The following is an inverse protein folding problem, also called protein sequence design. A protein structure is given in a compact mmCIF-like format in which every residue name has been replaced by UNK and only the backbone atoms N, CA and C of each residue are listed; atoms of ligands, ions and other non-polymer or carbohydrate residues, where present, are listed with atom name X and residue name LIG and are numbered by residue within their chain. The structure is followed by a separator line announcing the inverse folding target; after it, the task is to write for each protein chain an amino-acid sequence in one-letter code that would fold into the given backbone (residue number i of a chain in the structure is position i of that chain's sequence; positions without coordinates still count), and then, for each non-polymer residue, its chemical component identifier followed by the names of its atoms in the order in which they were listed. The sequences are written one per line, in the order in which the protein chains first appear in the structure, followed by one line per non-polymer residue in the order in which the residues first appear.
data_IF_666193693453
#
_entry.id   IF_666193693453
#
_cell.length_a   1.000
_cell.length_b   1.000
_cell.length_c   1.000
_cell.angle_alpha   90.00
_cell.angle_beta   90.00
_cell.angle_gamma   90.00
#
_symmetry.space_group_name_H-M   'P 1'
#
loop_
_entity.id
_entity.type
_entity.pdbx_description
1 polymer ?
#
# COMPACT_ATOMS: atom_id res chain seq x y z
N UNK A 1 -11.38 28.11 10.08
CA UNK A 1 -11.43 27.89 11.65
C UNK A 1 -10.44 26.91 11.00
N UNK A 2 -8.79 27.63 11.07
CA UNK A 2 -7.81 27.21 10.43
C UNK A 2 -7.34 25.20 11.12
N UNK A 3 -7.46 24.52 10.59
CA UNK A 3 -7.14 23.05 10.73
C UNK A 3 -5.88 23.21 11.77
N UNK A 4 -6.37 22.83 13.04
CA UNK A 4 -4.69 22.89 14.01
C UNK A 4 -4.10 21.56 13.93
N UNK A 5 -4.26 20.95 12.47
CA UNK A 5 -3.85 19.36 12.12
C UNK A 5 -2.42 19.90 11.43
N UNK A 6 -2.22 20.81 10.60
CA UNK A 6 -0.73 21.67 10.37
C UNK A 6 -0.08 21.97 11.49
N UNK A 7 -0.35 21.54 12.75
CA UNK A 7 0.48 22.03 13.62
C UNK A 7 0.91 20.78 14.33
N UNK A 8 0.53 19.83 13.99
CA UNK A 8 1.09 18.54 15.18
C UNK A 8 2.49 18.20 14.19
N UNK A 9 3.56 18.14 15.00
CA UNK A 9 4.66 18.21 14.92
C UNK A 9 5.43 19.46 14.80
N UNK A 10 4.76 20.84 14.47
CA UNK A 10 5.21 21.85 14.16
C UNK A 10 5.16 22.77 14.82
N UNK A 11 4.40 22.49 16.18
CA UNK A 11 4.29 23.35 17.01
C UNK A 11 4.46 22.88 18.30
N UNK A 12 4.65 23.77 19.11
CA UNK A 12 5.32 22.89 20.99
C UNK A 12 3.74 22.05 21.61
N UNK A 13 2.81 23.26 21.34
CA UNK A 13 1.67 22.40 21.80
C UNK A 13 0.70 21.42 20.97
N UNK A 14 1.89 21.16 19.84
CA UNK A 14 1.43 20.14 19.22
C UNK A 14 2.32 19.59 18.68
N UNK A 15 3.24 18.22 20.08
CA UNK A 15 3.91 17.17 19.55
C UNK A 15 3.88 16.47 18.96
N UNK A 16 4.35 15.69 17.99
CA UNK A 16 4.56 14.79 16.70
C UNK A 16 4.84 13.15 18.02
N UNK A 17 4.81 12.97 19.35
CA UNK A 17 4.51 12.19 19.91
C UNK A 17 2.88 12.16 20.71
N UNK A 18 2.11 13.09 20.39
CA UNK A 18 0.83 13.44 21.03
C UNK A 18 -0.23 12.47 20.51
N UNK A 19 -0.93 12.66 21.52
CA UNK A 19 -2.52 11.68 20.93
C UNK A 19 -3.26 12.87 20.41
N UNK A 20 -4.10 12.60 19.66
CA UNK A 20 -5.00 13.65 18.77
C UNK A 20 -6.25 12.95 18.35
N UNK A 21 -7.32 13.37 18.49
CA UNK A 21 -8.65 12.62 18.06
C UNK A 21 -9.68 13.58 17.12
N UNK A 22 -9.97 13.35 16.04
CA UNK A 22 -10.78 14.07 15.10
C UNK A 22 -12.58 13.85 15.52
N UNK A 23 -13.12 15.24 15.94
CA UNK A 23 -14.07 15.69 16.50
C UNK A 23 -15.51 15.93 15.36
N UNK A 24 -15.20 15.80 14.61
CA UNK A 24 -15.43 15.99 13.07
C UNK A 24 -15.35 15.00 11.96
N UNK A 25 -15.82 15.28 11.11
CA UNK A 25 -15.58 14.77 9.57
C UNK A 25 -15.03 16.83 8.84
N UNK A 26 -14.24 16.73 8.10
CA UNK A 26 -13.79 17.61 7.17
C UNK A 26 -13.48 17.26 5.94
N UNK A 27 -13.58 18.62 5.02
CA UNK A 27 -12.73 18.74 3.35
C UNK A 27 -11.47 19.39 3.65
N UNK A 28 -10.43 18.59 3.58
CA UNK A 28 -9.01 18.96 3.08
C UNK A 28 -8.42 19.08 2.30
N UNK A 29 -9.00 19.65 0.94
CA UNK A 29 -9.11 19.85 -0.09
C UNK A 29 -7.40 21.11 -0.10
N UNK A 30 -7.63 22.15 0.98
CA UNK A 30 -6.30 23.11 1.16
C UNK A 30 -5.48 22.76 2.14
N UNK A 31 -5.44 21.21 2.70
CA UNK A 31 -3.99 20.76 3.06
C UNK A 31 -2.66 20.67 2.26
N UNK A 32 -2.18 21.61 2.53
CA UNK A 32 -0.68 21.64 1.58
C UNK A 32 0.71 20.82 2.15
N UNK A 33 0.62 20.57 3.03
CA UNK A 33 1.92 19.73 3.68
C UNK A 33 1.16 18.76 5.14
N UNK A 34 2.21 17.28 4.59
CA UNK A 34 2.11 16.65 5.52
C UNK A 34 2.79 16.40 7.02
N UNK A 35 2.05 15.70 8.53
CA UNK A 35 2.84 16.16 9.01
C UNK A 35 4.12 15.64 9.37
N UNK A 36 5.40 16.17 9.45
CA UNK A 36 6.33 15.40 9.24
C UNK A 36 6.96 13.98 9.76
N UNK A 37 7.47 13.97 10.67
CA UNK A 37 7.28 12.59 11.59
C UNK A 37 6.26 12.46 12.75
N UNK A 38 5.53 11.42 13.12
CA UNK A 38 4.63 11.11 13.48
C UNK A 38 4.90 9.86 14.67
N UNK A 39 5.08 9.99 16.14
CA UNK A 39 4.98 8.67 16.63
C UNK A 39 3.85 8.53 17.47
N UNK A 40 3.10 9.65 17.73
CA UNK A 40 2.02 9.63 18.98
C UNK A 40 0.54 8.33 18.17
N UNK A 41 -0.28 8.72 18.77
CA UNK A 41 -1.59 8.18 18.23
C UNK A 41 -2.26 9.42 17.68
N UNK A 42 -2.96 8.77 16.43
CA UNK A 42 -3.73 9.74 15.57
C UNK A 42 -4.91 9.00 15.73
N UNK A 43 -6.20 9.13 16.01
CA UNK A 43 -7.96 8.90 16.24
C UNK A 43 -8.03 9.54 15.38
N UNK A 44 -8.90 8.56 14.10
CA UNK A 44 -10.21 9.78 13.51
C UNK A 44 -11.33 9.40 13.90
N UNK A 45 -11.85 8.57 14.57
CA UNK A 45 -13.15 8.87 15.57
C UNK A 45 -13.67 8.14 14.69
N UNK A 46 -13.66 7.44 13.63
CA UNK A 46 -14.55 6.85 12.60
C UNK A 46 -14.86 8.09 11.71
N UNK A 47 -14.26 9.56 11.81
CA UNK A 47 -14.46 10.70 10.86
C UNK A 47 -14.05 11.04 9.53
N UNK A 48 -14.41 11.39 8.58
CA UNK A 48 -13.77 11.50 7.62
C UNK A 48 -12.94 12.95 6.84
N UNK A 49 -12.21 12.94 6.29
CA UNK A 49 -11.24 13.38 5.67
C UNK A 49 -11.51 13.27 3.89
N UNK A 50 -12.11 14.30 3.50
CA UNK A 50 -12.47 14.62 2.28
C UNK A 50 -11.21 15.48 1.58
N UNK A 51 -11.47 14.81 0.17
CA UNK A 51 -10.35 15.67 -0.59
C UNK A 51 -8.93 15.71 -0.40
N UNK A 52 -8.06 14.66 0.35
CA UNK A 52 -6.91 14.95 0.64
C UNK A 52 -5.94 15.03 -0.33
N UNK A 53 -5.14 15.93 -0.56
CA UNK A 53 -4.35 16.35 -2.18
C UNK A 53 -2.60 15.70 -1.37
N UNK A 54 -2.62 15.17 -0.56
CA UNK A 54 -1.53 14.31 0.21
C UNK A 54 -1.03 13.78 0.79
N UNK A 55 -0.40 12.96 1.70
CA UNK A 55 -0.37 11.94 2.39
C UNK A 55 -0.67 12.68 4.12
N UNK A 56 -1.32 11.72 4.65
CA UNK A 56 -1.31 12.55 6.15
C UNK A 56 -0.22 12.51 7.01
N UNK A 57 0.90 12.20 6.77
CA UNK A 57 1.93 11.82 7.36
C UNK A 57 2.75 11.52 6.56
N UNK A 58 4.28 12.12 6.53
CA UNK A 58 5.33 12.29 5.85
C UNK A 58 5.96 10.61 6.38
N UNK A 59 6.50 10.77 7.75
CA UNK A 59 6.87 9.52 8.58
C UNK A 59 6.48 9.01 9.31
N UNK A 60 5.78 7.35 9.81
CA UNK A 60 5.25 7.31 10.89
C UNK A 60 6.45 6.40 11.33
N UNK A 61 6.43 6.30 12.75
CA UNK A 61 8.35 5.94 13.12
C UNK A 61 7.47 5.66 14.65
N UNK A 62 8.73 4.65 15.37
CA UNK A 62 8.43 4.29 16.73
C UNK A 62 7.32 3.16 16.81
N UNK A 63 6.48 3.63 17.83
CA UNK A 63 5.20 2.87 17.87
C UNK A 63 3.80 3.78 17.74
N UNK A 64 4.19 4.80 16.72
CA UNK A 64 3.15 6.04 16.38
C UNK A 64 1.94 4.74 15.37
N UNK A 65 0.63 5.02 15.93
CA UNK A 65 -0.38 4.48 15.63
C UNK A 65 -1.48 5.89 14.81
N UNK A 66 -1.82 5.06 13.52
CA UNK A 66 -2.68 6.22 12.90
C UNK A 66 -4.15 4.92 13.02
N UNK A 67 -5.11 5.45 12.73
CA UNK A 67 -6.48 4.57 13.45
C UNK A 67 -7.82 5.74 12.99
N UNK A 68 -8.85 4.50 12.73
CA UNK A 68 -10.24 4.86 12.76
C UNK A 68 -10.71 6.07 12.10
N UNK A 69 -9.96 5.92 11.00
CA UNK A 69 -10.27 7.01 9.67
C UNK A 69 -10.85 6.52 8.14
N UNK A 70 -11.79 7.23 7.91
CA UNK A 70 -12.11 7.39 6.63
C UNK A 70 -11.44 8.42 5.72
N UNK A 71 -11.03 8.17 4.76
CA UNK A 71 -10.11 8.82 3.83
C UNK A 71 -10.99 8.59 1.94
N UNK A 72 -11.54 9.57 1.87
CA UNK A 72 -12.46 9.73 0.75
C UNK A 72 -11.63 10.85 -0.32
N UNK A 73 -12.09 10.30 -1.44
CA UNK A 73 -11.40 11.24 -2.35
C UNK A 73 -10.09 11.72 -2.59
N UNK A 74 -9.21 10.98 -2.11
CA UNK A 74 -8.24 11.44 -2.05
C UNK A 74 -7.23 11.45 -3.63
N UNK A 75 -7.00 12.88 -3.53
CA UNK A 75 -6.43 12.69 -4.91
C UNK A 75 -5.13 13.40 -4.64
N UNK A 76 -3.86 12.60 -5.15
CA UNK A 76 -2.69 13.00 -4.71
C UNK A 76 -2.02 13.05 -6.38
N UNK A 77 -2.64 12.88 -7.42
CA UNK A 77 -2.01 13.05 -8.64
C UNK A 77 -0.80 14.69 -9.47
N UNK A 78 -0.15 15.64 -8.21
CA UNK A 78 0.66 16.42 -8.38
C UNK A 78 2.09 16.03 -7.77
N UNK A 79 2.42 14.61 -7.70
CA UNK A 79 3.89 13.94 -8.09
C UNK A 79 4.34 14.51 -6.74
N UNK A 80 4.37 14.81 -6.15
CA UNK A 80 4.84 15.64 -4.77
C UNK A 80 4.40 14.44 -3.18
N UNK A 81 3.89 13.62 -3.27
CA UNK A 81 2.51 13.44 -1.95
C UNK A 81 1.84 12.51 -2.21
N UNK A 82 2.55 11.07 -2.60
CA UNK A 82 1.85 9.75 -2.32
C UNK A 82 2.34 9.06 -1.18
N UNK A 83 1.77 8.69 -0.55
CA UNK A 83 0.62 8.08 -0.18
C UNK A 83 -0.66 8.32 0.58
N UNK A 84 -1.84 8.22 0.38
CA UNK A 84 -2.88 9.14 1.41
C UNK A 84 -2.67 9.06 3.31
N UNK A 85 -1.89 7.55 3.64
CA UNK A 85 -1.51 7.57 4.78
C UNK A 85 -0.41 8.24 5.66
N UNK A 86 0.64 7.28 5.03
CA UNK A 86 2.25 7.93 5.78
C UNK A 86 2.51 7.43 4.56
N UNK A 87 4.25 8.31 3.91
CA UNK A 87 4.84 8.08 3.38
C UNK A 87 6.15 6.56 3.31
N UNK A 88 6.38 6.91 4.82
CA UNK A 88 7.28 5.83 4.80
C UNK A 88 6.71 5.47 6.50
N UNK A 89 6.67 4.04 6.61
CA UNK A 89 6.66 3.41 8.05
C UNK A 89 7.68 2.92 8.19
N UNK A 90 7.95 2.80 9.85
CA UNK A 90 9.52 2.53 10.24
C UNK A 90 8.68 1.66 11.53
N UNK A 91 9.93 1.02 12.41
CA UNK A 91 9.37 0.87 13.18
C UNK A 91 8.92 -0.48 14.17
N UNK A 92 7.69 0.20 14.79
CA UNK A 92 6.58 -0.86 15.50
C UNK A 92 5.34 0.00 14.75
N UNK A 93 5.36 0.73 13.61
CA UNK A 93 4.09 1.81 13.36
C UNK A 93 2.80 1.06 13.55
N UNK A 94 1.86 1.14 13.14
CA UNK A 94 0.87 0.65 13.14
C UNK A 94 -0.13 1.56 12.46
N UNK A 95 -1.08 0.84 10.99
CA UNK A 95 -1.88 1.56 10.76
C UNK A 95 -3.19 0.57 10.45
N UNK A 96 -4.50 1.07 11.38
CA UNK A 96 -6.15 -0.14 11.32
C UNK A 96 -6.78 0.68 10.88
N UNK A 97 -7.91 -0.03 11.39
CA UNK A 97 -9.12 0.61 10.85
C UNK A 97 -9.55 1.42 10.26
N UNK A 98 -9.12 1.66 8.80
CA UNK A 98 -8.60 2.68 7.62
C UNK A 98 -9.60 2.32 6.60
N UNK A 99 -9.90 3.44 6.01
CA UNK A 99 -10.83 2.94 4.90
C UNK A 99 -10.67 4.00 3.90
N UNK A 100 -10.39 3.60 2.95
CA UNK A 100 -9.29 4.39 1.55
C UNK A 100 -10.91 4.45 0.54
N UNK A 101 -11.64 5.10 -0.09
CA UNK A 101 -12.37 5.00 -0.90
C UNK A 101 -12.79 6.28 -2.28
N UNK A 102 -13.07 6.26 -3.69
CA UNK A 102 -13.20 7.05 -4.50
C UNK A 102 -11.97 7.76 -4.58
N UNK A 103 -10.48 7.35 -4.61
CA UNK A 103 -9.55 7.90 -4.45
C UNK A 103 -8.95 7.64 -6.05
N UNK A 104 -7.31 8.58 -6.12
CA UNK A 104 -6.87 8.42 -7.23
C UNK A 104 -5.77 8.87 -7.15
N UNK A 105 -4.96 7.79 -7.23
CA UNK A 105 -3.46 7.88 -6.84
C UNK A 105 -2.54 8.04 -8.15
N UNK A 106 -1.19 8.68 -8.41
CA UNK A 106 -0.41 8.94 -9.35
C UNK A 106 0.97 10.05 -8.86
N UNK A 107 1.87 8.49 -9.01
CA UNK A 107 3.05 9.18 -8.60
C UNK A 107 4.14 8.46 -9.35
N UNK A 108 5.84 8.95 -8.89
CA UNK A 108 6.81 8.59 -9.76
C UNK A 108 7.36 8.06 -8.56
N UNK A 109 6.87 7.57 -7.09
CA UNK A 109 6.93 6.68 -5.85
C UNK A 109 8.20 7.49 -5.23
N UNK A 110 8.14 6.96 -3.86
CA UNK A 110 9.57 7.51 -3.13
C UNK A 110 10.75 6.70 -3.12
N UNK A 111 11.55 7.23 -3.60
CA UNK A 111 13.20 6.99 -3.49
C UNK A 111 13.55 6.24 -1.84
N UNK A 112 14.49 5.31 -2.29
CA UNK A 112 14.33 4.20 -0.80
C UNK A 112 15.88 3.39 -1.11
N UNK A 113 16.29 3.46 0.05
CA UNK A 113 17.74 2.38 -0.41
C UNK A 113 17.16 1.24 0.26
N UNK A 114 17.13 -0.41 -0.53
CA UNK A 114 17.13 -1.51 -0.32
C UNK A 114 18.79 -1.49 0.30
N UNK A 115 18.11 -2.00 1.82
CA UNK A 115 19.23 -2.14 3.06
C UNK A 115 20.80 -2.47 2.69
N UNK A 116 21.18 -3.09 1.91
CA UNK A 116 22.35 -3.37 1.16
C UNK A 116 23.11 -3.60 0.03
N UNK A 117 21.99 -3.01 -1.17
CA UNK A 117 22.60 -2.56 -2.54
C UNK A 117 22.97 -1.47 -2.83
N UNK A 118 22.84 -0.19 -2.38
CA UNK A 118 22.74 1.44 -2.78
C UNK A 118 21.98 1.34 -4.02
N UNK A 119 21.00 0.39 -4.07
CA UNK A 119 19.75 0.55 -5.00
C UNK A 119 18.46 1.38 -4.80
N UNK A 120 18.40 2.45 -5.35
CA UNK A 120 17.20 3.33 -5.09
C UNK A 120 16.53 2.99 -6.07
N UNK A 121 15.33 2.40 -5.16
CA UNK A 121 13.98 2.20 -5.77
C UNK A 121 12.87 2.80 -5.78
N UNK A 122 12.20 3.16 -6.72
CA UNK A 122 10.77 3.73 -6.63
C UNK A 122 9.43 2.94 -6.15
N UNK A 123 9.04 3.50 -4.81
CA UNK A 123 7.93 2.83 -4.63
C UNK A 123 6.34 3.55 -4.78
N UNK A 124 5.60 3.29 -4.91
CA UNK A 124 4.42 3.84 -4.21
C UNK A 124 2.69 2.93 -3.88
N UNK A 125 2.14 3.42 -2.74
CA UNK A 125 1.18 2.68 -2.47
C UNK A 125 -0.05 3.78 -2.09
N UNK A 126 -1.04 2.92 -1.85
CA UNK A 126 -2.88 4.25 -1.67
C UNK A 126 -2.20 4.39 -0.13
N UNK A 127 -1.76 3.14 0.71
CA UNK A 127 -1.57 3.31 2.11
C UNK A 127 -0.37 4.21 2.40
N UNK A 128 0.55 3.30 2.29
CA UNK A 128 2.33 3.44 2.45
C UNK A 128 3.08 3.49 1.07
N UNK A 129 4.16 4.19 0.64
CA UNK A 129 4.62 4.05 -0.32
C UNK A 129 6.03 2.82 0.36
N UNK A 130 6.46 2.97 1.32
CA UNK A 130 7.48 2.23 2.13
C UNK A 130 7.05 1.33 3.43
N UNK A 131 7.56 0.26 3.94
CA UNK A 131 7.45 -0.16 4.88
C UNK A 131 7.96 -0.97 5.42
N UNK A 132 9.01 -1.03 6.84
CA UNK A 132 10.06 -1.36 7.46
C UNK A 132 10.01 -1.64 9.01
N UNK A 133 10.76 -2.65 9.36
CA UNK A 133 10.49 -2.74 10.46
C UNK A 133 9.63 -3.80 11.03
N UNK A 134 8.66 -4.10 11.88
CA UNK A 134 7.48 -4.44 12.66
C UNK A 134 6.58 -3.73 12.15
N UNK A 135 6.22 -2.57 11.33
CA UNK A 135 5.26 -2.32 11.24
C UNK A 135 3.63 -2.87 10.53
N UNK A 136 2.72 -2.42 10.34
CA UNK A 136 1.84 -3.80 10.33
C UNK A 136 0.53 -2.49 9.86
N UNK A 137 -0.34 -3.43 8.93
CA UNK A 137 -1.79 -2.82 8.82
C UNK A 137 -3.00 -3.98 8.93
N UNK A 138 -4.12 -3.36 9.69
CA UNK A 138 -4.65 -4.36 10.28
C UNK A 138 -5.98 -3.64 9.96
N UNK A 139 -7.22 -4.47 9.69
CA UNK A 139 -8.03 -3.94 9.02
C UNK A 139 -8.11 -2.49 8.16
N UNK A 140 -7.23 -2.49 7.11
CA UNK A 140 -7.33 -1.46 6.13
C UNK A 140 -8.31 -2.15 5.13
N UNK A 141 -8.92 -1.35 4.44
CA UNK A 141 -10.33 -1.54 3.32
C UNK A 141 -9.76 -0.30 2.67
N UNK A 142 -9.59 -0.93 1.35
CA UNK A 142 -9.17 0.16 0.22
C UNK A 142 -10.72 -0.24 -1.09
N UNK A 143 -11.38 0.54 -1.34
CA UNK A 143 -12.44 0.39 -2.78
C UNK A 143 -12.04 1.29 -3.87
N UNK A 144 -12.96 0.97 -4.94
CA UNK A 144 -13.54 2.19 -5.99
C UNK A 144 -12.02 2.89 -6.22
N UNK A 145 -11.12 2.41 -6.32
CA UNK A 145 -9.93 3.73 -6.71
C UNK A 145 -9.25 3.16 -7.49
N UNK A 146 -7.93 4.47 -7.90
CA UNK A 146 -7.35 4.18 -8.99
C UNK A 146 -5.66 4.39 -8.46
N UNK A 147 -4.82 3.55 -8.70
CA UNK A 147 -3.34 3.49 -8.76
C UNK A 147 -2.86 3.77 -9.90
N UNK A 148 -1.72 4.81 -9.96
CA UNK A 148 -0.93 4.77 -11.60
C UNK A 148 0.31 5.09 -11.26
N UNK A 149 1.29 4.05 -11.13
CA UNK A 149 2.95 4.37 -10.84
C UNK A 149 3.77 4.23 -12.34
N UNK A 150 4.19 5.94 -12.18
CA UNK A 150 4.95 6.14 -13.77
C UNK A 150 6.25 6.18 -13.61
N UNK A 151 7.32 5.01 -14.13
CA UNK A 151 8.76 5.32 -13.35
C UNK A 151 8.77 4.95 -12.04
N UNK A 152 8.15 3.88 -11.58
CA UNK A 152 7.87 3.38 -10.06
C UNK A 152 8.19 1.98 -10.52
N UNK A 153 9.41 1.22 -9.85
CA UNK A 153 9.58 0.00 -9.83
C UNK A 153 8.34 -0.90 -8.53
N UNK A 154 8.19 -0.30 -7.93
CA UNK A 154 6.87 -1.37 -6.91
C UNK A 154 5.65 -0.38 -6.73
N UNK A 155 4.66 -0.93 -7.47
CA UNK A 155 3.26 -0.59 -6.89
C UNK A 155 2.46 -1.38 -6.50
N UNK A 156 1.76 -0.85 -5.38
CA UNK A 156 1.04 -2.02 -4.33
C UNK A 156 -0.15 -1.29 -3.98
N UNK A 157 -1.49 -1.92 -3.82
CA UNK A 157 -2.38 -1.34 -3.86
C UNK A 157 -2.64 -0.79 -2.24
N UNK A 158 -2.02 -1.42 -1.23
CA UNK A 158 -1.77 -0.96 -0.07
C UNK A 158 -0.39 -0.57 0.12
N UNK A 159 0.80 -0.80 -0.30
CA UNK A 159 1.85 -0.43 -0.01
C UNK A 159 2.79 -1.00 -0.85
N UNK A 160 3.84 0.06 -1.82
CA UNK A 160 4.64 0.08 -2.52
C UNK A 160 5.92 -0.75 -2.16
N UNK A 161 6.32 -0.93 -1.15
CA UNK A 161 7.51 -2.06 -1.18
C UNK A 161 7.29 -1.84 0.81
N UNK A 162 7.88 -3.14 1.03
CA UNK A 162 7.64 -3.73 2.15
C UNK A 162 8.54 -4.61 2.82
N UNK A 163 9.56 -4.63 3.58
CA UNK A 163 10.99 -5.08 4.12
C UNK A 163 10.84 -5.53 5.15
N UNK A 164 11.53 -6.57 6.03
CA UNK A 164 11.51 -7.06 7.33
C UNK A 164 10.21 -7.10 8.35
N UNK A 165 8.98 -6.81 7.90
CA UNK A 165 7.78 -6.72 8.69
C UNK A 165 7.69 -7.83 8.55
N UNK A 166 8.16 -9.08 9.71
CA UNK A 166 7.86 -9.88 10.36
C UNK A 166 6.60 -10.40 11.30
N UNK A 167 6.19 -9.02 11.30
CA UNK A 167 4.77 -8.85 12.04
C UNK A 167 3.46 -9.68 10.98
N UNK A 168 2.40 -10.19 11.97
CA UNK A 168 1.68 -10.86 11.18
C UNK A 168 0.45 -10.74 10.76
N UNK A 169 0.05 -8.84 10.64
CA UNK A 169 -0.97 -8.43 10.20
C UNK A 169 -1.37 -7.83 8.99
N UNK A 170 -1.73 -8.63 8.36
CA UNK A 170 -2.04 -7.52 6.89
C UNK A 170 -3.81 -8.04 6.88
N UNK A 171 -4.33 -7.73 7.35
CA UNK A 171 -5.81 -7.85 7.44
C UNK A 171 -6.13 -7.03 6.47
N UNK A 172 -6.42 -7.22 4.94
CA UNK A 172 -6.34 -5.83 4.04
C UNK A 172 -7.70 -6.60 3.38
N UNK A 173 -8.43 -5.63 2.68
CA UNK A 173 -10.28 -5.65 2.02
C UNK A 173 -10.04 -4.48 0.19
N UNK A 174 -9.33 -5.45 -0.42
CA UNK A 174 -9.16 -4.21 -1.87
C UNK A 174 -10.40 -4.83 -2.84
N UNK A 175 -11.27 -3.87 -2.71
CA UNK A 175 -12.38 -4.41 -3.87
C UNK A 175 -12.80 -2.73 -4.82
N UNK A 176 -12.36 -3.43 -6.17
CA UNK A 176 -13.22 -2.34 -7.12
C UNK A 176 -11.74 -1.97 -7.90
N UNK A 177 -10.46 -1.89 -7.44
CA UNK A 177 -9.11 -1.23 -7.97
C UNK A 177 -9.00 -1.45 -9.12
N UNK A 178 -8.15 -0.52 -9.58
CA UNK A 178 -6.99 -0.12 -10.98
C UNK A 178 -5.71 0.13 -10.07
N UNK A 179 -4.97 -1.14 -10.50
CA UNK A 179 -3.64 -0.87 -10.28
C UNK A 179 -2.52 -0.81 -11.26
N UNK A 180 -1.79 0.50 -12.05
CA UNK A 180 -1.14 0.10 -12.96
C UNK A 180 0.32 0.38 -12.87
N UNK A 181 1.10 -0.09 -13.20
CA UNK A 181 2.72 0.05 -13.31
C UNK A 181 3.30 -0.04 -14.78
N UNK A 182 3.93 1.11 -14.69
CA UNK A 182 4.36 1.68 -16.11
C UNK A 182 5.93 1.59 -15.91
N UNK A 183 6.68 1.42 -14.85
CA UNK A 183 8.25 1.02 -14.94
C UNK A 183 8.49 -0.04 -15.78
N UNK A 184 9.72 -0.07 -16.79
CA UNK A 184 10.65 -1.07 -17.48
C UNK A 184 10.35 -2.89 -16.61
N UNK A 185 10.87 -2.55 -14.71
CA UNK A 185 10.95 -3.59 -14.31
C UNK A 185 9.69 -3.57 -12.91
N UNK A 186 8.69 -2.74 -13.60
CA UNK A 186 7.46 -2.91 -12.45
C UNK A 186 7.28 -3.93 -12.03
N UNK A 187 7.12 -3.85 -10.41
CA UNK A 187 6.32 -4.82 -9.89
C UNK A 187 5.12 -4.36 -9.24
N UNK A 188 4.05 -5.30 -9.99
CA UNK A 188 2.53 -4.49 -9.19
C UNK A 188 1.61 -5.73 -8.36
N UNK A 189 1.34 -5.41 -7.39
CA UNK A 189 0.30 -6.05 -6.96
C UNK A 189 -0.91 -5.35 -6.36
N UNK A 190 -1.62 -6.23 -5.71
CA UNK A 190 -3.04 -5.96 -5.37
C UNK A 190 -2.73 -5.60 -3.99
N UNK A 191 -2.14 -6.14 -2.75
CA UNK A 191 -1.12 -5.63 -1.49
C UNK A 191 -0.14 -4.77 -1.45
N UNK A 192 0.57 -5.32 -2.16
CA UNK A 192 2.50 -4.65 -2.21
C UNK A 192 3.04 -4.91 -4.00
N UNK A 193 3.92 -3.99 -4.12
CA UNK A 193 4.63 -4.08 -5.44
C UNK A 193 5.62 -5.16 -5.08
N UNK A 194 6.10 -4.75 -3.79
CA UNK A 194 7.43 -5.85 -3.95
C UNK A 194 7.39 -6.25 -2.06
N UNK A 195 7.65 -7.55 -1.75
CA UNK A 195 7.87 -7.74 -0.36
C UNK A 195 9.23 -8.62 0.04
N UNK A 196 9.77 -8.24 1.13
CA UNK A 196 10.77 -9.22 1.65
C UNK A 196 10.62 -9.56 2.45
N UNK A 197 10.82 -11.15 3.43
CA UNK A 197 11.24 -10.99 4.65
C UNK A 197 9.66 -10.41 5.68
N UNK A 198 8.30 -10.41 4.94
CA UNK A 198 6.99 -9.86 4.92
C UNK A 198 5.70 -11.60 5.38
N UNK A 199 5.38 -11.54 6.45
CA UNK A 199 3.79 -12.03 6.57
C UNK A 199 2.54 -11.34 6.30
N UNK A 200 2.11 -11.37 5.15
CA UNK A 200 0.73 -11.56 5.20
C UNK A 200 -0.26 -12.68 5.14
N UNK A 201 -1.30 -12.22 5.55
CA UNK A 201 -2.54 -13.35 6.55
C UNK A 201 -3.40 -12.84 6.01
N UNK A 202 -4.65 -13.24 5.74
CA UNK A 202 -6.10 -12.30 5.68
C UNK A 202 -6.55 -11.53 4.82
N UNK A 203 -6.33 -11.60 3.22
CA UNK A 203 -6.09 -10.58 2.70
C UNK A 203 -7.66 -11.22 1.63
N UNK A 204 -8.60 -10.00 1.10
CA UNK A 204 -9.39 -10.31 0.29
C UNK A 204 -9.55 -9.32 -0.65
N UNK A 205 -9.70 -9.73 -1.78
CA UNK A 205 -8.91 -9.23 -2.91
C UNK A 205 -9.99 -9.05 -4.09
N UNK A 206 -11.55 -8.06 -4.66
CA UNK A 206 -12.55 -8.37 -5.44
C UNK A 206 -12.45 -7.47 -6.74
N UNK A 207 -12.66 -8.00 -8.06
CA UNK A 207 -13.14 -7.08 -8.96
C UNK A 207 -12.01 -6.24 -9.31
N UNK A 208 -10.76 -6.56 -9.16
CA UNK A 208 -9.01 -5.94 -8.84
C UNK A 208 -9.08 -6.25 -10.45
N UNK A 209 -8.42 -5.04 -10.71
CA UNK A 209 -7.46 -4.87 -12.24
C UNK A 209 -5.59 -4.78 -11.85
N UNK A 210 -4.50 -5.34 -11.84
CA UNK A 210 -3.06 -5.00 -12.06
C UNK A 210 -2.85 -5.50 -13.13
N UNK A 211 -2.33 -4.42 -13.48
CA UNK A 211 -1.84 -4.23 -14.73
C UNK A 211 -0.14 -3.74 -14.68
N UNK A 212 1.03 -4.50 -15.73
CA UNK A 212 2.20 -4.30 -15.64
C UNK A 212 2.29 -3.85 -17.43
N UNK A 213 2.81 -2.94 -17.53
CA UNK A 213 3.04 -2.69 -19.00
C UNK A 213 4.31 -2.69 -19.29
N UNK A 214 5.46 -2.58 -18.38
CA UNK A 214 6.53 -2.86 -18.19
C UNK A 214 7.04 -4.32 -19.17
N UNK A 215 8.08 -3.95 -20.21
CA UNK A 215 9.20 -5.33 -20.67
C UNK A 215 9.67 -6.69 -19.95
N UNK A 216 9.75 -5.84 -18.58
CA UNK A 216 10.22 -6.75 -17.65
C UNK A 216 9.48 -7.35 -15.89
N UNK A 217 7.83 -6.77 -16.42
CA UNK A 217 7.22 -6.46 -15.40
C UNK A 217 6.26 -7.58 -14.73
N UNK A 218 6.20 -7.36 -13.26
CA UNK A 218 5.54 -8.36 -12.52
C UNK A 218 3.86 -8.22 -12.37
N UNK A 219 2.95 -9.04 -12.25
CA UNK A 219 1.96 -8.75 -11.64
C UNK A 219 1.48 -9.71 -11.01
N UNK A 220 1.13 -9.71 -9.51
CA UNK A 220 0.27 -10.42 -8.59
C UNK A 220 -0.63 -9.91 -8.21
N UNK A 221 -1.67 -10.95 -8.09
CA UNK A 221 -2.86 -10.41 -7.37
C UNK A 221 -2.85 -9.90 -5.99
N UNK A 222 -1.87 -10.44 -4.98
CA UNK A 222 -1.06 -10.35 -3.79
C UNK A 222 0.40 -8.98 -4.23
N UNK A 223 1.19 -9.89 -4.54
CA UNK A 223 2.57 -9.29 -4.57
C UNK A 223 2.95 -9.02 -6.09
N UNK A 224 3.42 -8.24 -6.50
CA UNK A 224 4.40 -8.34 -7.59
C UNK A 224 5.54 -9.13 -7.64
N UNK A 225 6.29 -9.19 -6.53
CA UNK A 225 7.18 -9.51 -6.76
C UNK A 225 7.36 -9.93 -4.45
N UNK A 226 7.84 -11.05 -4.58
CA UNK A 226 8.28 -11.27 -2.99
C UNK A 226 9.13 -12.50 -2.77
N UNK A 227 10.03 -12.54 -2.11
CA UNK A 227 11.00 -12.97 -1.37
C UNK A 227 11.23 -13.31 0.29
N UNK A 228 11.26 -14.60 0.58
CA UNK A 228 11.74 -14.80 2.28
C UNK A 228 10.57 -14.41 2.59
N UNK A 229 9.27 -14.86 2.42
CA UNK A 229 7.89 -14.33 2.96
C UNK A 229 6.80 -15.50 3.18
N UNK A 230 5.48 -15.28 3.91
CA UNK A 230 4.68 -16.33 4.00
C UNK A 230 3.04 -15.43 3.42
N UNK A 231 2.71 -15.92 3.04
CA UNK A 231 1.62 -15.42 2.18
C UNK A 231 0.10 -16.48 2.84
N UNK A 232 -0.46 -16.04 3.30
CA UNK A 232 -1.90 -17.12 4.10
C UNK A 232 -2.88 -16.50 3.89
N UNK A 233 -4.44 -17.31 4.11
CA UNK A 233 -5.54 -17.12 3.55
C UNK A 233 -5.74 -15.87 3.01
N UNK A 234 -5.93 -15.88 1.32
CA UNK A 234 -6.22 -15.06 0.60
C UNK A 234 -7.09 -15.54 -0.55
N UNK A 235 -8.09 -14.78 -0.44
CA UNK A 235 -9.14 -15.03 -1.29
C UNK A 235 -9.15 -13.80 -2.59
N UNK A 236 -9.03 -14.68 -3.48
CA UNK A 236 -9.30 -13.32 -4.91
C UNK A 236 -9.93 -13.62 -5.88
N UNK A 237 -11.29 -12.75 -6.17
CA UNK A 237 -12.63 -12.93 -6.76
C UNK A 237 -12.66 -12.04 -7.97
N UNK A 238 -12.94 -12.53 -9.57
CA UNK A 238 -13.11 -11.89 -9.93
C UNK A 238 -12.15 -10.98 -10.46
N UNK A 239 -10.85 -10.88 -10.47
CA UNK A 239 -10.04 -10.36 -10.89
C UNK A 239 -9.53 -9.96 -12.26
N UNK A 240 -8.60 -9.37 -12.61
CA UNK A 240 -7.83 -9.45 -13.86
C UNK A 240 -6.02 -8.77 -13.00
N UNK A 241 -5.52 -9.92 -13.77
CA UNK A 241 -3.99 -9.81 -12.85
C UNK A 241 -3.37 -9.82 -14.59
N UNK A 242 -2.62 -9.00 -14.87
CA UNK A 242 -1.71 -9.16 -16.33
C UNK A 242 0.15 -8.41 -16.18
N UNK A 243 1.05 -8.99 -16.55
CA UNK A 243 2.24 -8.45 -16.74
C UNK A 243 3.09 -9.27 -17.40
N UNK A 244 3.97 -9.47 -18.13
CA UNK A 244 4.90 -10.27 -18.28
C UNK A 244 5.43 -11.17 -17.68
N UNK A 245 5.37 -10.85 -16.43
CA UNK A 245 5.33 -12.40 -15.61
C UNK A 245 4.08 -12.36 -14.78
N UNK A 246 3.39 -13.41 -14.89
CA UNK A 246 2.15 -12.96 -14.07
C UNK A 246 1.62 -13.85 -13.04
N UNK A 247 0.88 -14.01 -11.96
CA UNK A 247 0.64 -14.85 -11.16
C UNK A 247 -0.68 -14.77 -9.80
N UNK A 248 -1.35 -15.31 -10.27
CA UNK A 248 -2.60 -15.34 -8.92
C UNK A 248 -2.43 -14.84 -8.04
N UNK A 249 -1.44 -15.23 -7.32
CA UNK A 249 -0.98 -14.63 -6.04
C UNK A 249 0.03 -13.66 -5.98
N UNK A 250 1.32 -14.27 -6.82
CA UNK A 250 2.62 -13.37 -6.43
C UNK A 250 3.18 -13.35 -8.09
N UNK A 251 3.18 -12.56 -8.64
CA UNK A 251 4.35 -12.41 -9.99
C UNK A 251 5.55 -12.95 -10.10
N UNK A 252 6.33 -12.23 -9.04
CA UNK A 252 7.74 -13.31 -8.64
C UNK A 252 7.86 -13.93 -7.24
N UNK A 253 8.48 -14.97 -7.06
CA UNK A 253 8.44 -16.10 -6.00
C UNK A 253 9.62 -16.33 -5.90
N UNK A 254 10.42 -16.10 -4.51
CA UNK A 254 11.87 -16.47 -4.17
C UNK A 254 11.81 -17.19 -2.62
N UNK A 255 11.75 -18.60 -2.60
CA UNK A 255 11.22 -18.95 -1.05
C UNK A 255 10.65 -18.43 -0.26
N UNK A 256 8.92 -17.87 -0.70
CA UNK A 256 8.03 -17.91 -0.25
C UNK A 256 7.40 -19.00 0.21
N UNK A 257 6.46 -18.89 1.92
CA UNK A 257 5.50 -19.97 1.62
C UNK A 257 4.31 -19.68 1.27
N UNK A 258 3.58 -20.26 0.62
CA UNK A 258 2.06 -19.77 0.19
C UNK A 258 1.31 -21.32 0.78
N UNK A 259 -0.10 -20.86 1.27
CA UNK A 259 -1.00 -21.68 2.19
C UNK A 259 -2.51 -21.11 2.20
N UNK A 260 -3.13 -22.19 2.16
CA UNK A 260 -4.66 -21.50 2.32
C UNK A 260 -4.65 -20.22 1.26
N UNK A 261 -4.86 -20.16 0.15
CA UNK A 261 -5.12 -19.09 -0.65
C UNK A 261 -5.88 -19.95 -1.79
N UNK A 262 -7.28 -18.90 -2.21
CA UNK A 262 -8.30 -19.04 -2.99
C UNK A 262 -8.34 -18.24 -4.31
N UNK A 263 -8.07 -19.01 -5.85
CA UNK A 263 -7.84 -17.42 -6.55
C UNK A 263 -9.61 -18.22 -7.82
N UNK A 264 -10.43 -17.27 -7.51
CA UNK A 264 -11.54 -17.76 -7.93
C UNK A 264 -11.91 -16.55 -9.40
N UNK A 265 -12.29 -17.32 -10.22
CA UNK A 265 -12.90 -16.55 -11.56
C UNK A 265 -12.18 -15.35 -11.78
N UNK A 266 -10.66 -15.43 -11.57
CA UNK A 266 -9.43 -14.66 -11.81
C UNK A 266 -8.81 -14.91 -13.14
N UNK A 267 -8.99 -13.83 -13.97
CA UNK A 267 -8.03 -13.84 -15.24
C UNK A 267 -6.65 -13.25 -15.31
N UNK A 268 -5.77 -14.24 -15.58
CA UNK A 268 -4.31 -14.24 -15.15
C UNK A 268 -3.67 -13.91 -16.68
N UNK A 269 -3.04 -13.22 -16.87
CA UNK A 269 -2.28 -12.90 -18.51
C UNK A 269 -0.85 -12.30 -18.30
N UNK A 270 -0.06 -13.24 -18.55
CA UNK A 270 1.93 -13.42 -18.71
C UNK A 270 1.64 -14.33 -19.82
N UNK A 271 3.38 -13.78 -20.36
CA UNK A 271 3.90 -14.15 -20.99
C UNK A 271 4.65 -15.23 -20.47
N UNK A 272 5.46 -15.45 -19.42
CA UNK A 272 6.14 -16.00 -18.54
C UNK A 272 4.91 -16.80 -16.95
N UNK A 273 4.04 -17.48 -17.21
CA UNK A 273 3.26 -17.92 -15.81
C UNK A 273 4.47 -18.77 -15.36
N UNK A 274 5.67 -18.10 -14.51
CA UNK A 274 5.95 -19.31 -13.68
C UNK A 274 5.77 -19.88 -12.27
N UNK A 275 5.98 -21.05 -12.43
CA UNK A 275 5.27 -22.08 -11.56
C UNK A 275 6.29 -22.27 -10.47
N UNK A 276 5.31 -21.57 -9.18
CA UNK A 276 6.12 -21.82 -8.02
C UNK A 276 5.28 -22.75 -7.17
N UNK A 277 5.14 -24.04 -7.75
CA UNK A 277 4.48 -24.94 -6.47
C UNK A 277 2.82 -25.27 -6.34
N UNK A 278 2.03 -23.91 -6.65
CA UNK A 278 0.78 -23.67 -6.46
C UNK A 278 -0.25 -22.50 -7.09
N UNK A 279 0.24 -22.33 -8.10
CA UNK A 279 -0.67 -20.83 -8.60
C UNK A 279 -0.99 -21.40 -9.89
N UNK A 280 -2.54 -21.00 -10.01
CA UNK A 280 -3.13 -21.83 -11.56
C UNK A 280 -2.98 -20.75 -12.16
N UNK A 281 -2.72 -21.22 -13.41
CA UNK A 281 -2.86 -20.10 -14.67
C UNK A 281 -3.67 -21.06 -15.83
N UNK A 282 -4.76 -20.85 -15.93
CA UNK A 282 -5.73 -21.58 -17.39
C UNK A 282 -5.24 -20.96 -18.32
N UNK A 283 -4.51 -21.92 -19.36
CA UNK A 283 -4.42 -21.96 -21.12
C UNK A 283 -6.08 -21.40 -21.15
#
# INVERSE_FOLDING_TARGET
MSQGWNLIGNHPDYPSNGSYKLTASFNVKNFTRPIPEFTGDFNGNCETLDELPCCLIDKLSGNGIVQNINLNNVDTRDAKCDPAVANTMNDKSIVRFIKIANSQFKGVGSYFEEDDRAVKRNAIGMVSNVMWGESSFDHVMIANSTLNGTGVECVGGVVGAAYNNVNENFNVIIVNINITGLGQEAHVGGVAGKMRNVRIKEVYIDNTIVKVAGQEGYGGGVAGASSDSSIQNVTIIDSSISGRYAGGIVGFSWSNKVSTCHVIRAKVNGEYCRWGDRIWCKR
#
